data_IF_915841936720
#
_entry.id   IF_915841936720
#
_cell.length_a   1.000
_cell.length_b   1.000
_cell.length_c   1.000
_cell.angle_alpha   90.00
_cell.angle_beta   90.00
_cell.angle_gamma   90.00
#
_symmetry.space_group_name_H-M   'P 1'
#
loop_
_entity.id
_entity.type
_entity.pdbx_description
1 polymer ?
#
# COMPACT_ATOMS: atom_id res chain seq x y z
N UNK A 1 0.63 1.76 -7.51
CA UNK A 1 1.91 2.30 -6.60
C UNK A 1 3.07 2.10 -6.63
N UNK A 2 3.42 0.67 -6.26
CA UNK A 2 4.25 0.30 -5.65
C UNK A 2 5.23 -0.20 -7.21
N UNK A 3 4.22 -0.73 -7.84
CA UNK A 3 5.06 -1.15 -9.57
C UNK A 3 5.43 0.02 -10.15
N UNK A 4 4.60 1.47 -10.04
CA UNK A 4 5.31 2.63 -10.49
C UNK A 4 6.47 2.80 -9.93
N UNK A 5 6.95 2.77 -9.07
CA UNK A 5 8.06 3.13 -7.86
C UNK A 5 9.10 2.98 -8.89
N UNK A 6 8.93 1.33 -8.68
CA UNK A 6 9.74 0.09 -9.30
C UNK A 6 10.40 0.37 -10.57
N UNK A 7 9.17 0.39 -11.32
CA UNK A 7 9.35 1.38 -12.78
C UNK A 7 10.32 2.59 -13.10
N UNK A 8 10.69 2.77 -11.88
CA UNK A 8 11.10 4.56 -11.83
C UNK A 8 12.49 4.41 -10.97
N UNK A 9 12.57 3.26 -10.67
CA UNK A 9 13.95 2.96 -9.75
C UNK A 9 13.77 3.63 -8.28
N UNK A 10 12.88 4.16 -7.97
CA UNK A 10 12.39 5.14 -6.19
C UNK A 10 12.73 4.23 -5.33
N UNK A 11 13.86 4.25 -4.48
CA UNK A 11 13.59 3.12 -3.05
C UNK A 11 13.50 4.18 -1.93
N UNK A 12 12.44 3.91 -1.16
CA UNK A 12 11.79 4.69 -0.27
C UNK A 12 12.18 3.89 0.78
N UNK A 13 12.92 4.52 0.96
CA UNK A 13 13.04 4.19 3.10
C UNK A 13 12.51 4.44 4.10
N UNK A 14 12.29 5.70 4.27
CA UNK A 14 10.75 5.80 5.19
C UNK A 14 9.80 6.21 4.25
N UNK A 15 9.15 5.23 4.81
CA UNK A 15 7.34 5.03 4.72
C UNK A 15 6.66 5.30 5.95
N UNK A 16 5.52 6.62 6.14
CA UNK A 16 5.24 6.91 7.09
C UNK A 16 3.63 6.46 6.84
N UNK A 17 2.76 6.40 8.33
CA UNK A 17 1.72 6.06 8.15
C UNK A 17 0.81 7.38 8.00
N UNK A 18 -0.37 7.19 7.65
CA UNK A 18 -0.84 8.58 7.50
C UNK A 18 -1.55 8.95 9.31
N UNK A 19 -1.72 10.27 9.14
CA UNK A 19 -1.66 10.98 10.24
C UNK A 19 -2.81 11.75 10.14
N UNK A 20 -4.29 11.59 10.65
CA UNK A 20 -5.54 12.79 10.34
C UNK A 20 -5.08 13.63 10.71
N UNK A 21 -4.87 14.65 9.98
CA UNK A 21 -4.97 16.32 10.27
C UNK A 21 -5.95 16.90 10.51
N UNK A 22 -6.48 17.77 11.58
CA UNK A 22 -7.93 18.03 11.70
C UNK A 22 -8.34 19.28 10.49
N UNK A 23 -9.62 19.38 10.16
CA UNK A 23 -9.61 19.87 9.20
C UNK A 23 -9.50 19.88 7.10
N UNK A 24 -8.69 18.41 7.58
CA UNK A 24 -9.00 18.06 6.13
C UNK A 24 -9.42 17.37 5.28
N UNK A 25 -10.21 17.59 4.05
CA UNK A 25 -10.60 16.46 3.53
C UNK A 25 -10.06 14.38 3.79
N UNK A 26 -9.12 14.62 3.45
CA UNK A 26 -8.43 13.25 4.02
C UNK A 26 -8.71 12.65 4.87
N UNK A 27 -8.76 13.43 6.16
CA UNK A 27 -9.43 13.28 7.35
C UNK A 27 -10.43 12.67 7.48
N UNK A 28 -11.52 13.61 6.71
CA UNK A 28 -13.04 13.65 6.81
C UNK A 28 -13.24 11.96 5.97
N UNK A 29 -12.66 11.48 5.13
CA UNK A 29 -12.41 10.82 4.29
C UNK A 29 -11.78 9.27 4.92
N UNK A 30 -10.74 9.48 5.86
CA UNK A 30 -10.21 8.19 6.80
C UNK A 30 -11.44 8.00 7.90
N UNK A 31 -12.38 8.80 8.38
CA UNK A 31 -13.27 8.66 9.37
C UNK A 31 -14.29 8.23 9.11
N UNK A 32 -14.74 9.15 7.74
CA UNK A 32 -15.57 8.83 7.34
C UNK A 32 -16.72 6.87 6.22
N UNK A 33 -15.21 6.92 5.90
CA UNK A 33 -14.89 6.04 4.47
C UNK A 33 -15.47 6.62 3.27
N UNK A 34 -15.97 7.43 3.11
CA UNK A 34 -16.55 7.79 1.84
C UNK A 34 -15.78 8.86 1.80
N UNK A 35 -16.08 9.11 -0.07
CA UNK A 35 -15.78 10.70 -0.83
C UNK A 35 -16.81 11.63 -0.73
N UNK A 36 -16.70 12.11 0.18
CA UNK A 36 -17.67 13.57 0.21
C UNK A 36 -17.86 14.70 -0.85
N UNK A 37 -16.62 14.63 -2.04
CA UNK A 37 -16.23 15.62 -3.45
C UNK A 37 -17.43 14.78 -4.26
N UNK A 38 -17.75 13.36 -3.94
CA UNK A 38 -18.63 12.69 -5.03
C UNK A 38 -20.34 12.85 -4.48
N UNK A 39 -20.82 12.86 -5.43
CA UNK A 39 -22.32 12.80 -5.64
C UNK A 39 -22.50 11.20 -5.41
N UNK A 40 -23.83 11.34 -4.04
CA UNK A 40 -23.86 10.14 -3.51
C UNK A 40 -22.92 9.44 -2.29
N UNK A 41 -21.58 10.18 -1.91
CA UNK A 41 -20.99 10.17 -0.89
C UNK A 41 -20.23 8.58 -1.62
N UNK A 42 -18.92 8.28 -2.41
CA UNK A 42 -18.83 6.79 -2.91
C UNK A 42 -17.90 6.28 -1.68
N UNK A 43 -18.49 5.19 -1.23
CA UNK A 43 -17.43 4.42 -0.22
C UNK A 43 -15.69 4.15 -0.87
N UNK A 44 -15.05 4.56 0.07
CA UNK A 44 -13.64 4.31 0.11
C UNK A 44 -13.10 3.55 1.00
N UNK A 45 -12.31 2.48 0.46
CA UNK A 45 -11.52 1.66 1.33
C UNK A 45 -10.56 2.00 1.88
N UNK A 46 -10.69 2.12 3.56
CA UNK A 46 -9.55 2.85 4.21
C UNK A 46 -8.88 1.73 5.05
N UNK A 47 -7.65 1.41 4.91
CA UNK A 47 -7.06 0.01 5.21
C UNK A 47 -6.57 0.56 7.32
N UNK A 48 -7.24 0.04 7.94
CA UNK A 48 -7.64 -0.05 9.52
C UNK A 48 -6.78 -0.65 10.02
N UNK A 49 -6.52 -1.83 9.44
CA UNK A 49 -6.27 -2.86 10.15
C UNK A 49 -4.51 -2.88 9.81
N UNK A 50 -4.00 -3.35 10.78
CA UNK A 50 -2.45 -3.24 11.32
C UNK A 50 -1.54 -4.20 9.80
N UNK A 51 -2.35 -5.32 9.70
CA UNK A 51 -1.74 -6.89 8.90
C UNK A 51 -2.01 -6.08 7.70
N UNK A 52 -2.76 -5.06 6.69
CA UNK A 52 -2.60 -4.87 5.71
C UNK A 52 -1.58 -3.36 5.74
N UNK A 53 -1.50 -2.65 6.35
CA UNK A 53 -0.63 -1.38 6.69
C UNK A 53 0.66 -1.95 6.46
N UNK A 54 1.03 -2.70 7.07
CA UNK A 54 2.54 -3.86 7.07
C UNK A 54 2.76 -4.43 5.97
N UNK A 55 1.85 -5.21 5.42
CA UNK A 55 1.48 -5.39 4.05
C UNK A 55 1.84 -4.05 2.77
N UNK A 56 1.22 -3.24 2.59
CA UNK A 56 1.44 -1.91 1.98
C UNK A 56 2.78 -1.15 2.37
N UNK A 57 3.15 -1.47 3.46
CA UNK A 57 4.83 -0.75 3.22
C UNK A 57 5.79 -1.76 3.04
N UNK A 58 5.70 -2.67 3.17
CA UNK A 58 6.19 -4.14 2.34
C UNK A 58 6.22 -3.87 0.58
N UNK A 59 5.41 -3.50 0.28
CA UNK A 59 5.06 -3.16 -0.96
C UNK A 59 5.78 -2.32 -1.62
N UNK A 60 5.99 -0.99 -0.61
CA UNK A 60 6.33 0.15 -0.89
C UNK A 60 7.90 -0.33 -0.76
N UNK A 61 8.97 -0.61 0.01
CA UNK A 61 9.96 -1.20 0.38
C UNK A 61 10.20 -2.74 -0.07
N UNK A 62 10.10 -2.86 -1.05
CA UNK A 62 10.15 -4.12 -1.62
C UNK A 62 11.32 -4.62 -2.09
N UNK A 63 12.66 -3.57 -2.01
CA UNK A 63 14.23 -3.59 -2.02
C UNK A 63 14.38 -4.55 -0.82
N UNK A 64 13.70 -4.15 -0.13
CA UNK A 64 13.77 -5.12 1.63
C UNK A 64 14.12 -6.57 1.70
N UNK A 65 15.20 -7.04 2.14
CA UNK A 65 15.29 -8.23 1.54
C UNK A 65 13.88 -9.15 2.60
N UNK A 66 13.76 -8.38 4.07
CA UNK A 66 12.67 -9.19 5.09
C UNK A 66 11.59 -9.12 4.55
N UNK A 67 11.12 -8.42 3.80
CA UNK A 67 9.64 -8.15 3.22
C UNK A 67 9.77 -9.66 2.19
N UNK A 68 10.71 -9.69 1.90
CA UNK A 68 10.44 -10.65 0.62
C UNK A 68 9.45 -12.14 0.83
N UNK A 69 9.67 -12.50 2.00
CA UNK A 69 8.39 -13.66 2.30
C UNK A 69 7.14 -13.66 1.83
N UNK A 70 6.98 -11.89 2.92
CA UNK A 70 5.41 -11.63 3.05
C UNK A 70 4.49 -11.64 1.26
N UNK A 71 5.62 -10.76 0.97
CA UNK A 71 5.62 -10.00 -0.58
C UNK A 71 4.94 -11.33 -1.48
N UNK A 72 5.81 -12.29 -1.60
CA UNK A 72 5.62 -13.59 -2.48
C UNK A 72 4.32 -14.81 -1.69
N UNK A 73 3.98 -14.37 -0.44
CA UNK A 73 2.70 -15.04 0.00
C UNK A 73 1.84 -14.27 -0.32
N UNK A 74 1.46 -12.73 -0.16
CA UNK A 74 0.32 -12.45 -0.27
C UNK A 74 -0.03 -11.87 -2.02
N UNK A 75 1.52 -12.26 -2.88
CA UNK A 75 1.54 -12.44 -3.88
C UNK A 75 0.68 -13.70 -4.78
N UNK A 76 0.95 -14.72 -3.89
CA UNK A 76 0.14 -16.25 -4.48
C UNK A 76 -1.15 -15.93 -4.34
N UNK A 77 -1.77 -15.38 -2.68
CA UNK A 77 -2.77 -14.93 -2.29
C UNK A 77 -3.45 -14.66 -3.45
N UNK A 78 -3.01 -13.30 -3.79
CA UNK A 78 -3.74 -12.21 -4.70
C UNK A 78 -4.09 -12.87 -6.01
N UNK A 79 -3.43 -13.94 -6.24
CA UNK A 79 -3.05 -14.80 -7.97
C UNK A 79 -1.98 -14.16 -8.58
N UNK A 80 -0.89 -13.43 -8.32
CA UNK A 80 -0.06 -12.60 -8.76
C UNK A 80 1.28 -13.29 -9.07
N UNK A 81 1.29 -14.56 -9.54
CA UNK A 81 2.59 -15.14 -9.24
C UNK A 81 3.78 -14.16 -10.35
N UNK A 82 2.88 -13.63 -11.38
CA UNK A 82 3.87 -12.81 -12.42
C UNK A 82 5.08 -11.91 -11.96
N UNK A 83 4.14 -11.50 -10.95
CA UNK A 83 4.83 -10.36 -10.09
C UNK A 83 6.00 -10.50 -9.11
N UNK A 84 6.16 -11.93 -8.88
CA UNK A 84 7.28 -12.45 -8.01
C UNK A 84 8.72 -11.94 -8.12
N UNK A 85 8.80 -12.03 -9.43
CA UNK A 85 10.22 -12.03 -9.90
C UNK A 85 10.43 -10.61 -9.85
N UNK A 86 9.38 -9.34 -9.54
CA UNK A 86 9.50 -8.29 -9.92
C UNK A 86 9.43 -7.71 -8.37
N UNK A 87 8.48 -8.15 -7.17
CA UNK A 87 8.83 -8.04 -5.64
C UNK A 87 10.12 -8.72 -4.75
N UNK A 88 10.21 -9.94 -5.62
CA UNK A 88 11.48 -10.39 -5.13
C UNK A 88 12.78 -10.86 -5.47
N UNK A 89 13.82 -10.06 -5.30
CA UNK A 89 15.08 -10.21 -5.85
C UNK A 89 15.58 -11.78 -5.55
N UNK A 90 15.65 -12.25 -6.72
CA UNK A 90 16.38 -13.51 -7.26
C UNK A 90 17.94 -13.01 -7.23
N UNK A 91 18.08 -14.20 -6.53
CA UNK A 91 19.63 -14.13 -5.99
C UNK A 91 20.51 -15.08 -7.43
#
# INVERSE_FOLDING_TARGET
LALWLKRHGLKLDQVQTFLPSPMSLATAMYHTGCNPLTPGLKPVSVPKGGRQRRLHKAYLRWHDPENAALLKESLIELGRKDLIGQFVPQK
#
